data_IF_634943176391
#
_entry.id   IF_634943176391
#
_cell.length_a   1.000
_cell.length_b   1.000
_cell.length_c   1.000
_cell.angle_alpha   90.00
_cell.angle_beta   90.00
_cell.angle_gamma   90.00
#
_symmetry.space_group_name_H-M   'P 1'
#
loop_
_entity.id
_entity.type
_entity.pdbx_description
1 polymer ?
#
# COMPACT_ATOMS: atom_id res chain seq x y z
N UNK A 1 3.57 10.81 10.10
CA UNK A 1 4.26 9.74 11.03
C UNK A 1 6.08 9.52 10.71
N UNK A 2 6.41 10.48 10.31
CA UNK A 2 8.19 11.06 11.13
C UNK A 2 8.40 10.21 12.17
N UNK A 3 7.61 10.45 13.51
CA UNK A 3 8.40 10.29 14.64
C UNK A 3 7.33 9.30 15.62
N UNK A 4 7.29 7.84 14.20
CA UNK A 4 6.85 6.89 14.91
C UNK A 4 7.78 5.44 14.20
N UNK A 5 8.17 4.96 15.13
CA UNK A 5 8.51 3.32 14.85
C UNK A 5 7.57 2.30 15.01
N UNK A 6 7.86 1.52 13.69
CA UNK A 6 6.82 0.49 14.14
C UNK A 6 7.35 -0.97 14.28
N UNK A 7 6.79 -1.53 15.89
CA UNK A 7 7.41 -2.85 16.55
C UNK A 7 6.07 -4.01 15.87
N UNK A 8 7.02 -5.04 15.44
CA UNK A 8 6.31 -6.40 15.45
C UNK A 8 6.18 -6.82 16.34
N UNK A 9 5.30 -7.50 17.66
CA UNK A 9 5.44 -8.61 18.81
C UNK A 9 5.24 -9.66 17.71
N UNK A 10 6.36 -10.45 17.50
CA UNK A 10 6.27 -11.83 17.00
C UNK A 10 6.41 -13.17 18.17
N UNK A 11 4.92 -13.77 18.74
CA UNK A 11 5.16 -14.49 19.88
C UNK A 11 6.18 -15.48 19.50
N UNK A 12 6.81 -16.11 20.20
CA UNK A 12 7.50 -17.02 19.92
C UNK A 12 6.66 -18.78 19.25
N UNK A 13 6.15 -18.75 18.10
CA UNK A 13 5.61 -20.17 18.07
C UNK A 13 6.48 -21.29 17.20
N UNK A 14 6.22 -22.37 17.27
CA UNK A 14 7.09 -23.60 17.02
C UNK A 14 7.95 -22.82 15.39
N UNK A 15 9.04 -23.14 15.11
CA UNK A 15 9.55 -22.43 13.64
C UNK A 15 8.60 -23.32 12.41
N UNK A 16 7.59 -24.13 12.58
CA UNK A 16 7.44 -25.10 11.74
C UNK A 16 6.03 -24.34 11.58
N UNK A 17 5.36 -23.46 12.09
CA UNK A 17 3.76 -23.00 12.13
C UNK A 17 4.01 -22.21 10.29
N UNK A 18 3.90 -22.48 9.46
CA UNK A 18 3.28 -21.87 8.12
C UNK A 18 2.57 -20.69 8.24
N UNK A 19 1.52 -21.18 9.06
CA UNK A 19 -0.03 -19.55 9.53
C UNK A 19 1.37 -18.65 9.87
N UNK A 20 0.93 -19.19 11.21
CA UNK A 20 2.13 -17.53 11.46
C UNK A 20 3.08 -16.86 11.03
N UNK A 21 4.30 -17.47 9.83
CA UNK A 21 4.55 -17.01 9.04
C UNK A 21 3.86 -16.15 8.20
N UNK A 22 2.79 -16.98 7.90
CA UNK A 22 1.96 -15.87 6.88
C UNK A 22 1.11 -14.50 7.50
N UNK A 23 0.76 -14.85 8.49
CA UNK A 23 0.14 -13.53 9.82
C UNK A 23 0.85 -12.48 9.78
N UNK A 24 2.72 -12.87 10.17
CA UNK A 24 3.04 -12.00 10.27
C UNK A 24 3.53 -11.34 8.89
N UNK A 25 3.91 -12.21 7.50
CA UNK A 25 4.33 -11.23 6.55
C UNK A 25 3.16 -10.45 6.01
N UNK A 26 1.98 -10.68 6.52
CA UNK A 26 0.58 -10.15 6.32
C UNK A 26 0.52 -8.96 6.87
N UNK A 27 0.63 -8.91 8.16
CA UNK A 27 0.94 -7.84 9.25
C UNK A 27 1.92 -6.77 9.10
N UNK A 28 3.00 -7.07 8.11
CA UNK A 28 4.41 -6.42 7.83
C UNK A 28 3.87 -5.62 6.54
N UNK A 29 2.91 -6.56 5.37
CA UNK A 29 2.76 -6.06 4.36
C UNK A 29 1.66 -4.87 4.07
N UNK A 30 0.33 -4.92 5.07
CA UNK A 30 -0.66 -3.73 5.21
C UNK A 30 -0.21 -3.38 5.81
N UNK A 31 1.64 -2.93 7.15
CA UNK A 31 1.73 -1.63 7.34
C UNK A 31 2.76 -0.92 6.04
N UNK A 32 3.25 -1.48 5.23
CA UNK A 32 3.65 -1.17 4.28
C UNK A 32 3.11 -0.07 3.48
N UNK A 33 1.86 0.18 3.46
CA UNK A 33 1.37 0.43 2.50
C UNK A 33 1.25 2.23 2.47
N UNK A 34 1.60 2.44 4.15
CA UNK A 34 2.03 4.07 4.80
C UNK A 34 2.94 4.25 5.22
N UNK A 35 3.67 3.15 6.09
CA UNK A 35 4.89 3.00 6.67
C UNK A 35 6.42 2.14 5.87
N UNK A 36 7.12 3.24 5.34
CA UNK A 36 7.96 2.99 4.53
C UNK A 36 9.53 3.10 6.04
N UNK A 37 9.51 3.16 7.23
CA UNK A 37 10.28 3.29 7.84
C UNK A 37 10.72 1.56 8.24
N UNK A 38 11.87 1.17 9.50
CA UNK A 38 12.05 -0.14 9.79
C UNK A 38 11.34 -0.62 10.37
N UNK A 39 10.80 -1.84 10.74
CA UNK A 39 9.62 -2.01 11.51
C UNK A 39 11.04 -2.95 12.25
N UNK A 40 10.92 -2.72 13.53
CA UNK A 40 11.50 -3.39 14.62
C UNK A 40 10.78 -4.91 15.20
N UNK A 41 11.46 -6.13 15.45
CA UNK A 41 10.80 -7.60 15.58
C UNK A 41 11.40 -7.53 16.99
N UNK A 42 10.13 -8.13 17.99
CA UNK A 42 10.74 -8.51 19.13
C UNK A 42 9.64 -9.66 19.60
N UNK A 43 9.90 -10.85 20.49
CA UNK A 43 9.79 -11.70 21.22
C UNK A 43 8.54 -11.38 22.19
N UNK A 44 9.09 -10.53 23.08
CA UNK A 44 8.02 -9.49 24.35
C UNK A 44 7.82 -7.85 23.68
N UNK A 45 6.87 -7.35 24.38
CA UNK A 45 7.00 -5.47 24.66
C UNK A 45 8.18 -5.03 24.71
N UNK A 46 8.90 -5.86 26.08
CA UNK A 46 10.06 -5.35 26.49
C UNK A 46 11.24 -5.47 25.68
N UNK A 47 11.28 -6.56 24.71
CA UNK A 47 12.33 -6.37 23.28
C UNK A 47 12.34 -5.71 22.58
N UNK A 48 10.58 -5.51 21.85
CA UNK A 48 10.32 -4.18 21.17
C UNK A 48 10.89 -2.96 21.79
N UNK A 49 10.22 -2.83 23.02
CA UNK A 49 10.90 -1.18 23.20
C UNK A 49 12.52 -0.98 23.34
N UNK A 50 12.85 -2.32 23.91
CA UNK A 50 14.60 -1.65 24.14
C UNK A 50 15.25 -1.38 22.89
N UNK A 51 14.60 -2.24 21.42
CA UNK A 51 15.40 -1.94 20.01
C UNK A 51 14.60 -0.69 19.68
N UNK A 52 13.40 0.25 20.06
CA UNK A 52 12.63 1.34 19.88
C UNK A 52 13.44 2.55 20.36
N UNK A 53 13.89 1.92 21.53
CA UNK A 53 14.98 3.11 22.69
C UNK A 53 16.35 3.45 21.76
N UNK A 54 16.63 2.69 20.45
CA UNK A 54 18.03 2.79 19.98
C UNK A 54 17.53 4.15 18.65
N UNK A 55 15.99 3.75 18.45
CA UNK A 55 16.06 5.25 17.58
C UNK A 55 15.53 6.19 17.94
N UNK A 56 15.43 7.57 17.32
CA UNK A 56 15.02 9.08 17.48
C UNK A 56 13.77 9.33 17.04
N UNK A 57 12.71 7.92 17.07
CA UNK A 57 11.23 8.00 17.11
C UNK A 57 10.71 8.47 18.87
N UNK A 58 10.01 9.26 18.43
CA UNK A 58 9.37 9.67 19.79
C UNK A 58 8.09 8.67 20.24
N UNK A 59 7.59 8.13 19.52
CA UNK A 59 6.59 6.81 19.62
C UNK A 59 7.24 5.54 18.98
N UNK A 60 6.09 4.44 19.56
CA UNK A 60 6.05 2.97 19.17
C UNK A 60 5.42 2.32 18.97
N UNK A 61 4.88 2.19 17.84
CA UNK A 61 3.27 1.58 17.54
C UNK A 61 3.69 -0.07 17.22
N UNK A 62 3.22 -0.90 18.49
CA UNK A 62 3.44 -2.10 18.30
C UNK A 62 1.97 -3.01 17.93
N UNK A 63 2.39 -4.10 17.12
CA UNK A 63 1.09 -4.72 16.74
C UNK A 63 1.55 -6.17 16.16
N UNK A 64 1.17 -6.77 17.03
CA UNK A 64 0.95 -8.53 17.07
C UNK A 64 0.45 -8.64 15.75
N UNK A 65 1.31 -10.24 15.30
CA UNK A 65 1.65 -10.55 14.44
C UNK A 65 -0.15 -11.41 13.96
N UNK A 66 -0.59 -11.06 12.73
CA UNK A 66 -2.10 -11.20 12.93
C UNK A 66 -3.08 -10.34 12.98
N UNK A 67 -2.54 -8.70 13.27
CA UNK A 67 -3.07 -7.38 13.51
C UNK A 67 -2.84 -6.66 11.91
N UNK A 68 -3.63 -6.33 11.33
CA UNK A 68 -3.73 -5.84 9.88
C UNK A 68 -4.55 -4.90 9.92
N UNK A 69 -3.57 -3.93 9.81
CA UNK A 69 -4.31 -2.46 9.86
C UNK A 69 -4.99 -1.95 8.47
N UNK A 70 -6.09 -2.05 8.42
CA UNK A 70 -7.31 -2.02 7.33
C UNK A 70 -7.40 -0.49 7.27
N UNK A 71 -6.50 0.09 6.47
CA UNK A 71 -6.39 1.54 6.02
C UNK A 71 -7.75 1.67 4.81
N UNK A 72 -8.55 1.72 5.32
CA UNK A 72 -9.55 2.52 4.14
C UNK A 72 -9.57 3.78 3.44
N UNK A 73 -9.50 3.78 2.09
CA UNK A 73 -9.32 4.87 1.30
C UNK A 73 -10.55 6.04 2.15
N UNK A 74 -10.27 6.21 2.54
CA UNK A 74 -11.61 7.50 2.60
C UNK A 74 -10.66 8.53 2.06
N UNK A 75 -11.86 9.04 1.46
CA UNK A 75 -11.41 10.37 0.68
C UNK A 75 -11.21 11.38 1.38
N UNK A 76 -10.64 12.21 1.59
CA UNK A 76 -10.31 13.33 2.59
C UNK A 76 -11.74 14.19 2.88
N UNK A 77 -12.68 14.45 2.22
CA UNK A 77 -13.68 15.33 2.24
C UNK A 77 -14.86 14.03 3.48
N UNK A 78 -14.64 13.16 3.86
CA UNK A 78 -15.11 12.06 4.20
C UNK A 78 -14.91 12.48 5.98
N UNK A 79 -16.25 12.71 6.60
CA UNK A 79 -16.19 12.64 8.35
C UNK A 79 -15.04 11.70 8.93
N UNK A 80 -14.77 10.18 8.41
CA UNK A 80 -13.96 9.28 8.87
C UNK A 80 -12.17 9.46 8.88
N UNK A 81 -11.71 9.65 10.03
CA UNK A 81 -10.31 9.35 9.74
C UNK A 81 -9.80 8.03 9.57
N UNK A 82 -8.82 7.74 9.05
CA UNK A 82 -8.07 6.60 8.83
C UNK A 82 -7.37 6.69 10.29
N UNK A 83 -6.62 5.09 9.81
CA UNK A 83 -6.17 4.45 11.00
C UNK A 83 -4.56 5.35 11.23
N UNK A 84 -4.15 5.81 10.56
CA UNK A 84 -2.59 6.82 10.01
C UNK A 84 -2.81 7.90 10.94
N UNK A 85 -3.67 9.09 10.72
CA UNK A 85 -4.24 10.27 10.74
C UNK A 85 -4.75 10.05 12.43
N UNK A 86 -5.70 9.32 12.69
CA UNK A 86 -6.26 8.99 14.55
C UNK A 86 -4.88 8.31 15.06
N UNK A 87 -3.80 7.80 14.60
CA UNK A 87 -2.54 7.79 15.57
C UNK A 87 -2.00 8.85 15.85
N UNK A 88 -1.51 9.80 14.25
CA UNK A 88 -0.64 11.03 14.09
C UNK A 88 -1.36 12.34 15.03
N UNK A 89 -2.67 11.92 15.35
CA UNK A 89 -4.08 12.83 16.30
C UNK A 89 -3.48 12.69 17.53
N UNK A 90 -3.61 11.14 18.34
CA UNK A 90 -3.40 10.58 19.06
C UNK A 90 -2.12 10.81 19.53
N UNK A 91 -1.29 10.94 18.44
CA UNK A 91 0.82 11.34 18.91
C UNK A 91 0.73 12.71 19.38
N UNK A 92 -0.47 13.80 19.54
CA UNK A 92 -0.09 14.88 19.41
C UNK A 92 -0.58 15.40 21.18
N UNK A 93 -0.77 14.37 21.65
CA UNK A 93 -1.05 14.13 23.15
C UNK A 93 0.40 13.23 23.88
N UNK A 94 0.93 14.49 24.76
CA UNK A 94 1.98 14.20 25.33
C UNK A 94 1.76 13.28 26.86
N UNK A 95 0.89 13.62 27.71
CA UNK A 95 0.53 13.08 28.86
C UNK A 95 0.00 11.84 28.93
N UNK A 96 0.91 10.80 28.42
CA UNK A 96 0.42 9.66 28.41
C UNK A 96 2.20 8.38 28.15
N UNK A 97 1.97 7.31 28.79
CA UNK A 97 2.59 6.08 28.66
C UNK A 97 2.29 5.29 27.72
N UNK A 98 0.90 4.84 27.47
CA UNK A 98 0.84 4.04 26.43
C UNK A 98 -0.65 4.32 26.31
N UNK A 99 -1.30 4.17 24.92
CA UNK A 99 -2.25 3.62 24.39
C UNK A 99 -2.63 2.38 24.00
N UNK A 100 -3.76 1.73 24.51
CA UNK A 100 -3.98 0.53 24.12
C UNK A 100 -5.61 0.16 23.80
N UNK A 101 -5.97 -1.14 23.20
CA UNK A 101 -7.64 -0.95 23.63
C UNK A 101 -7.62 -1.83 24.89
N UNK A 102 -8.95 -1.44 25.84
CA UNK A 102 -9.55 -1.95 26.85
C UNK A 102 -9.73 -3.11 26.69
N UNK A 103 -9.30 -4.18 26.63
CA UNK A 103 -10.02 -5.32 26.58
C UNK A 103 -10.67 -5.85 28.14
N UNK A 104 -11.57 -5.57 28.04
CA UNK A 104 -12.44 -6.65 29.26
C UNK A 104 -12.99 -5.63 30.15
N UNK A 105 -14.17 -5.37 31.35
CA UNK A 105 -15.12 -4.51 31.96
C UNK A 105 -14.24 -5.24 33.45
N UNK A 106 -13.61 -6.18 33.36
CA UNK A 106 -13.09 -6.87 34.53
C UNK A 106 -11.65 -7.07 34.79
N UNK A 107 -10.50 -6.87 33.84
CA UNK A 107 -9.42 -7.27 33.90
C UNK A 107 -8.82 -5.72 33.78
N UNK A 108 -7.95 -4.95 34.44
CA UNK A 108 -6.52 -3.73 33.87
C UNK A 108 -5.35 -4.57 33.54
N UNK A 109 -6.05 -5.03 31.91
CA UNK A 109 -5.15 -5.63 31.23
C UNK A 109 -4.97 -4.97 30.04
N UNK A 110 -3.76 -4.30 29.29
CA UNK A 110 -3.51 -4.06 28.38
C UNK A 110 -3.40 -5.01 27.34
N UNK A 111 -4.35 -4.61 25.74
CA UNK A 111 -4.64 -5.89 24.58
C UNK A 111 -2.94 -5.51 23.82
N UNK A 112 -2.10 -6.13 24.00
CA UNK A 112 -0.65 -6.23 23.26
C UNK A 112 -1.14 -5.86 21.72
N UNK A 113 -2.06 -6.69 21.30
CA UNK A 113 -2.39 -6.66 19.71
C UNK A 113 -2.13 -5.54 19.00
N UNK A 114 -2.51 -4.18 19.62
CA UNK A 114 -1.64 -3.03 19.24
C UNK A 114 -1.87 -2.06 20.56
N UNK A 115 -0.20 -1.34 20.54
CA UNK A 115 0.03 -0.68 21.29
C UNK A 115 0.47 0.33 21.04
N UNK A 116 0.14 1.90 20.95
CA UNK A 116 0.97 3.49 21.27
C UNK A 116 1.96 3.38 22.15
N UNK A 117 3.29 3.37 22.01
CA UNK A 117 3.72 3.48 23.26
C UNK A 117 4.71 4.98 23.28
N UNK A 118 4.34 6.17 24.41
CA UNK A 118 5.40 7.17 24.09
C UNK A 118 6.43 6.47 24.55
N UNK A 119 7.49 6.99 23.89
CA UNK A 119 8.79 6.75 24.19
C UNK A 119 9.86 7.75 24.83
N UNK A 120 9.48 9.27 25.18
CA UNK A 120 9.75 9.46 25.81
C UNK A 120 9.30 9.55 27.19
N UNK A 121 8.05 9.24 27.40
CA UNK A 121 7.72 9.34 28.78
C UNK A 121 8.14 7.77 28.98
N UNK A 122 8.60 6.92 28.19
CA UNK A 122 8.69 5.32 28.86
C UNK A 122 10.17 5.72 29.42
N UNK A 123 10.97 6.77 28.62
CA UNK A 123 12.35 7.11 29.18
C UNK A 123 12.07 7.45 30.41
N UNK A 124 11.99 8.82 30.69
CA UNK A 124 11.59 9.60 32.15
C UNK A 124 11.30 8.37 33.29
N UNK A 125 10.25 7.66 32.58
CA UNK A 125 10.31 6.35 33.95
C UNK A 125 11.06 5.14 33.92
N UNK A 126 11.93 5.66 33.67
CA UNK A 126 13.38 4.23 33.86
C UNK A 126 12.77 2.99 33.37
N UNK A 127 12.45 3.26 32.38
CA UNK A 127 12.26 2.11 31.01
C UNK A 127 11.66 1.07 31.85
N UNK A 128 10.14 1.37 32.44
CA UNK A 128 9.35 0.27 32.75
C UNK A 128 9.08 -0.95 32.20
N UNK A 129 9.63 -2.31 32.94
CA UNK A 129 9.33 -3.59 32.22
C UNK A 129 7.54 -3.72 32.00
N UNK A 130 7.22 -4.66 30.81
CA UNK A 130 5.84 -4.12 30.83
C UNK A 130 4.62 -5.26 31.52
N UNK A 131 5.06 -6.43 31.75
CA UNK A 131 5.08 -7.22 33.49
C UNK A 131 5.03 -6.70 34.60
N UNK A 132 4.64 -6.98 35.53
CA UNK A 132 4.50 -6.84 37.21
C UNK A 132 5.53 -8.11 37.37
N UNK A 133 5.77 -7.69 38.98
CA UNK A 133 7.09 -8.39 39.43
C UNK A 133 6.18 -9.42 40.06
N UNK A 134 4.82 -9.74 39.69
CA UNK A 134 3.80 -10.53 40.25
C UNK A 134 2.58 -11.15 39.21
N UNK A 135 3.12 -12.09 38.08
CA UNK A 135 1.83 -13.11 37.29
C UNK A 135 1.88 -12.62 35.96
N UNK A 136 1.52 -13.70 34.96
CA UNK A 136 1.41 -13.48 33.55
C UNK A 136 0.27 -12.53 33.14
N UNK A 137 0.08 -11.07 33.29
CA UNK A 137 -0.86 -9.95 33.19
C UNK A 137 -0.72 -9.18 32.30
N UNK A 138 -1.15 -8.94 30.90
CA UNK A 138 -0.25 -8.06 30.25
C UNK A 138 -0.53 -6.61 30.24
N UNK A 139 0.53 -5.88 30.72
CA UNK A 139 0.58 -4.55 30.86
C UNK A 139 0.59 -3.99 32.30
N UNK A 140 0.34 -4.60 33.17
CA UNK A 140 0.22 -4.14 34.22
C UNK A 140 0.59 -3.01 34.95
N UNK A 141 2.31 -3.52 34.96
CA UNK A 141 2.98 -2.23 35.24
C UNK A 141 3.15 -0.99 34.75
N UNK A 142 2.69 -1.02 33.38
CA UNK A 142 2.45 -0.12 32.73
C UNK A 142 1.62 0.78 33.05
N UNK A 143 0.43 0.45 33.62
CA UNK A 143 -0.43 1.22 33.94
C UNK A 143 -0.54 1.42 35.69
N UNK A 144 0.15 0.91 36.35
CA UNK A 144 0.90 1.30 37.72
C UNK A 144 1.18 2.45 37.74
N UNK A 145 2.53 2.40 36.57
CA UNK A 145 3.25 3.75 35.99
C UNK A 145 2.87 4.89 35.85
N UNK A 146 1.82 4.58 34.97
CA UNK A 146 0.73 5.74 34.62
C UNK A 146 -0.35 6.49 35.90
N UNK A 147 -0.73 5.70 36.56
CA UNK A 147 -1.13 6.08 37.67
C UNK A 147 -0.35 6.83 38.74
N UNK A 148 0.96 5.77 39.01
CA UNK A 148 1.80 6.84 39.66
C UNK A 148 2.30 8.02 39.54
N UNK A 149 2.11 8.38 38.31
CA UNK A 149 2.55 9.35 37.63
C UNK A 149 1.51 10.49 36.69
N UNK A 150 0.24 10.58 37.90
CA UNK A 150 -0.52 11.22 37.00
C UNK A 150 -0.82 11.67 35.54
N UNK A 151 0.13 10.15 34.60
CA UNK A 151 -0.88 10.23 33.35
C UNK A 151 -2.02 10.08 32.78
N UNK A 152 -2.23 10.33 31.60
CA UNK A 152 -3.57 9.32 30.74
C UNK A 152 -3.16 8.10 30.30
N UNK A 153 -4.21 7.17 30.39
CA UNK A 153 -4.43 6.07 29.63
C UNK A 153 -5.21 5.89 28.68
N UNK A 154 -5.08 6.40 27.43
CA UNK A 154 -5.93 6.86 26.37
C UNK A 154 -6.47 5.21 25.96
N UNK A 155 -7.48 5.65 25.20
CA UNK A 155 -7.71 4.28 24.24
C UNK A 155 -7.68 4.50 23.29
N UNK A 156 -7.61 3.12 22.13
CA UNK A 156 -8.03 3.12 20.85
C UNK A 156 -9.19 3.75 20.38
N UNK A 157 -9.10 4.78 19.61
CA UNK A 157 -10.64 5.32 19.91
C UNK A 157 -11.11 4.45 18.80
N UNK A 158 -12.60 4.89 18.43
CA UNK A 158 -13.22 4.33 17.47
C UNK A 158 -13.14 4.55 16.03
N UNK A 159 -12.46 5.28 15.56
CA UNK A 159 -12.01 5.95 14.18
C UNK A 159 -10.05 4.61 14.43
N UNK A 160 -9.61 4.14 15.19
CA UNK A 160 -8.73 3.48 14.77
C UNK A 160 -9.20 1.72 15.10
N UNK A 161 -10.37 1.39 16.07
CA UNK A 161 -10.90 0.11 16.07
C UNK A 161 -11.48 -0.03 14.91
N UNK A 162 -12.37 0.76 14.30
CA UNK A 162 -12.92 0.06 13.01
C UNK A 162 -11.97 -0.22 11.87
N UNK A 163 -10.43 0.03 11.55
CA UNK A 163 -9.61 0.36 10.87
C UNK A 163 -8.71 -0.81 10.84
N UNK A 164 -8.95 -1.98 11.60
CA UNK A 164 -8.06 -3.31 11.94
C UNK A 164 -9.01 -4.34 12.20
N UNK A 165 -7.99 -5.74 12.01
CA UNK A 165 -8.78 -6.85 11.36
C UNK A 165 -7.43 -7.60 12.95
N UNK A 166 -8.01 -8.75 13.50
CA UNK A 166 -7.24 -9.52 14.33
C UNK A 166 -7.52 -10.89 13.76
N UNK A 167 -6.47 -11.24 13.10
CA UNK A 167 -6.48 -12.76 12.59
C UNK A 167 -6.15 -14.05 13.14
N UNK A 168 -5.41 -13.86 14.73
CA UNK A 168 -4.92 -14.35 14.94
C UNK A 168 -5.76 -15.02 16.35
N UNK A 169 -6.88 -14.81 16.54
CA UNK A 169 -7.81 -14.67 17.85
C UNK A 169 -8.82 -15.81 18.10
N UNK A 170 -8.28 -16.90 17.05
CA UNK A 170 -8.95 -18.17 17.72
C UNK A 170 -8.29 -19.38 17.45
N UNK A 171 -7.92 -20.40 18.42
CA UNK A 171 -7.27 -21.36 18.27
C UNK A 171 -7.94 -22.37 17.06
N UNK A 172 -8.75 -21.99 16.43
CA UNK A 172 -9.53 -23.64 14.94
C UNK A 172 -9.44 -23.09 13.66
N UNK A 173 -9.92 -21.21 13.68
CA UNK A 173 -9.87 -20.61 12.27
C UNK A 173 -8.80 -20.87 11.75
N UNK A 174 -7.65 -20.37 12.73
CA UNK A 174 -6.43 -20.32 11.76
C UNK A 174 -5.89 -21.15 10.58
N UNK A 175 -6.06 -22.10 11.05
CA UNK A 175 -6.00 -23.26 9.90
C UNK A 175 -6.95 -23.08 8.59
N UNK A 176 -8.42 -23.21 8.95
CA UNK A 176 -8.56 -22.38 7.68
C UNK A 176 -8.70 -21.54 6.60
N UNK A 177 -8.30 -20.22 7.41
CA UNK A 177 -7.44 -19.44 7.11
C UNK A 177 -6.46 -19.78 6.28
N UNK A 178 -5.30 -20.13 6.81
CA UNK A 178 -3.95 -20.73 6.35
C UNK A 178 -4.31 -21.71 4.72
N UNK A 179 -5.39 -22.60 4.33
CA UNK A 179 -5.57 -23.35 3.63
C UNK A 179 -6.20 -22.75 2.43
N UNK A 180 -6.64 -21.61 3.02
CA UNK A 180 -7.14 -20.41 1.70
C UNK A 180 -5.95 -20.17 0.62
N UNK A 181 -5.24 -19.58 1.62
CA UNK A 181 -3.73 -19.05 0.86
C UNK A 181 -3.62 -19.88 -0.65
N UNK A 182 -3.15 -18.64 -1.00
CA UNK A 182 -2.90 -19.18 -2.83
C UNK A 182 -3.92 -19.97 -3.67
N UNK A 183 -5.57 -19.73 -3.01
CA UNK A 183 -6.48 -20.11 -3.82
C UNK A 183 -7.44 -18.92 -3.45
N UNK A 184 -8.20 -19.43 -5.15
CA UNK A 184 -9.38 -18.09 -5.23
C UNK A 184 -10.28 -18.09 -4.24
N UNK A 185 -10.94 -17.19 -3.68
CA UNK A 185 -11.74 -17.11 -2.82
C UNK A 185 -13.14 -17.36 -2.91
N UNK A 186 -13.49 -18.77 -3.35
CA UNK A 186 -14.87 -18.43 -3.28
C UNK A 186 -15.74 -18.86 -1.96
N UNK A 187 -16.99 -17.74 -1.78
CA UNK A 187 -17.66 -17.88 -0.36
C UNK A 187 -18.24 -19.12 -0.40
N UNK A 188 -18.37 -19.89 -1.35
CA UNK A 188 -19.33 -21.21 -0.60
C UNK A 188 -17.99 -22.04 -0.28
N UNK A 189 -17.19 -21.86 0.03
CA UNK A 189 -16.39 -23.26 0.33
C UNK A 189 -15.76 -23.05 1.57
N UNK A 190 -15.89 -22.34 2.21
CA UNK A 190 -15.36 -22.28 3.96
C UNK A 190 -16.35 -21.48 4.76
N UNK A 191 -16.43 -21.73 5.90
CA UNK A 191 -17.88 -21.27 7.00
C UNK A 191 -16.61 -20.83 8.05
N UNK A 192 -16.66 -19.53 8.39
CA UNK A 192 -15.86 -18.14 9.37
C UNK A 192 -17.33 -18.35 10.54
N UNK A 193 -17.38 -18.49 11.37
CA UNK A 193 -18.01 -17.49 12.47
C UNK A 193 -18.53 -16.53 12.13
N UNK A 194 -19.99 -16.18 11.78
CA UNK A 194 -20.55 -14.79 11.04
C UNK A 194 -19.88 -13.60 12.00
N UNK A 195 -19.70 -12.71 11.15
CA UNK A 195 -19.07 -11.16 11.82
C UNK A 195 -17.65 -11.84 12.36
N UNK A 196 -17.16 -12.84 12.61
CA UNK A 196 -15.92 -12.91 12.57
C UNK A 196 -14.80 -12.13 12.55
N UNK A 197 -13.80 -11.80 12.72
CA UNK A 197 -12.94 -10.96 12.35
C UNK A 197 -11.90 -11.46 10.65
N UNK A 198 -11.76 -12.48 10.45
CA UNK A 198 -11.51 -13.11 9.72
C UNK A 198 -12.50 -13.31 8.61
N UNK A 199 -13.77 -13.42 8.53
CA UNK A 199 -14.77 -13.31 7.85
C UNK A 199 -14.86 -12.10 7.50
N UNK A 200 -14.79 -10.98 7.64
CA UNK A 200 -14.47 -9.61 7.44
C UNK A 200 -13.45 -9.64 7.22
N UNK A 201 -12.45 -9.36 7.04
CA UNK A 201 -11.11 -9.51 5.70
C UNK A 201 -11.27 -10.50 5.14
N UNK A 202 -11.81 -11.51 4.77
CA UNK A 202 -11.70 -12.16 3.64
C UNK A 202 -12.77 -11.52 2.97
N UNK A 203 -13.96 -11.27 3.23
CA UNK A 203 -15.05 -10.53 2.46
C UNK A 203 -14.73 -9.68 1.95
N UNK A 204 -13.53 -8.74 2.48
CA UNK A 204 -12.69 -7.35 1.96
C UNK A 204 -11.96 -7.72 0.89
N UNK A 205 -11.31 -8.62 0.92
CA UNK A 205 -10.14 -8.96 0.12
C UNK A 205 -10.54 -9.88 -1.48
N UNK A 206 -11.88 -10.37 -0.78
CA UNK A 206 -12.68 -11.54 -1.91
C UNK A 206 -12.68 -10.85 -3.14
N UNK A 207 -12.60 -9.86 -3.39
CA UNK A 207 -13.28 -9.18 -5.05
C UNK A 207 -11.64 -8.83 -5.54
N UNK A 208 -10.71 -8.25 -4.86
CA UNK A 208 -9.42 -7.98 -5.20
C UNK A 208 -8.43 -9.23 -5.56
N UNK A 209 -9.08 -10.24 -4.78
CA UNK A 209 -8.18 -11.71 -5.44
C UNK A 209 -9.22 -12.35 -6.59
N UNK A 210 -10.05 -12.09 -6.50
CA UNK A 210 -10.83 -12.86 -7.30
C UNK A 210 -11.01 -12.28 -9.32
N UNK A 211 -11.30 -10.81 -9.11
CA UNK A 211 -11.44 -10.11 -9.92
C UNK A 211 -10.15 -9.48 -10.27
N UNK A 212 -8.87 -9.63 -9.60
CA UNK A 212 -7.68 -8.70 -9.74
C UNK A 212 -7.36 -8.58 -11.30
N UNK A 213 -7.49 -9.74 -12.12
CA UNK A 213 -7.31 -9.70 -13.54
C UNK A 213 -8.56 -8.69 -14.70
N UNK A 214 -9.60 -8.34 -13.76
CA UNK A 214 -10.19 -7.66 -14.52
C UNK A 214 -10.09 -6.08 -14.01
N UNK A 215 -9.46 -5.61 -12.52
CA UNK A 215 -9.81 -4.57 -12.34
C UNK A 215 -9.29 -3.13 -13.35
N UNK A 216 -9.79 -2.19 -12.25
CA UNK A 216 -9.38 -0.78 -13.43
C UNK A 216 -9.33 0.39 -12.45
N UNK A 217 -8.39 0.98 -12.39
CA UNK A 217 -7.69 2.24 -11.52
C UNK A 217 -8.14 3.65 -12.18
N UNK A 218 -9.34 4.20 -12.30
CA UNK A 218 -9.73 5.02 -12.98
C UNK A 218 -9.08 6.25 -12.53
N UNK A 219 -8.43 6.63 -11.16
CA UNK A 219 -8.39 8.05 -11.11
C UNK A 219 -6.92 7.63 -10.60
N UNK A 220 -6.16 6.82 -10.25
CA UNK A 220 -4.77 6.72 -9.33
C UNK A 220 -4.55 7.83 -8.75
N UNK A 221 -5.13 7.81 -7.51
CA UNK A 221 -4.81 9.15 -6.91
C UNK A 221 -3.69 9.63 -6.17
N UNK A 222 -2.72 8.71 -6.37
CA UNK A 222 -1.39 9.12 -6.11
C UNK A 222 -0.10 10.32 -6.13
N UNK A 223 0.56 11.18 -5.52
CA UNK A 223 1.38 12.21 -5.56
C UNK A 223 1.79 12.23 -7.03
N UNK A 224 1.93 13.18 -7.64
CA UNK A 224 3.46 13.10 -9.06
C UNK A 224 4.32 13.65 -8.47
N UNK A 225 4.98 13.86 -7.05
CA UNK A 225 5.76 14.23 -6.61
C UNK A 225 7.01 13.28 -6.54
N UNK A 226 6.61 11.82 -6.90
CA UNK A 226 7.97 11.07 -7.34
C UNK A 226 8.73 11.52 -8.67
N UNK A 227 7.91 12.22 -9.63
CA UNK A 227 8.50 12.33 -11.03
C UNK A 227 9.55 13.48 -10.99
N UNK A 228 10.62 12.94 -10.93
CA UNK A 228 11.74 14.22 -10.99
C UNK A 228 11.53 14.62 -12.08
N UNK A 229 11.34 16.56 -11.61
CA UNK A 229 11.25 17.43 -13.39
C UNK A 229 12.28 17.67 -13.75
N UNK A 230 13.73 17.28 -13.64
CA UNK A 230 14.42 17.31 -14.91
C UNK A 230 13.78 16.96 -15.93
N UNK A 231 14.08 17.76 -16.71
CA UNK A 231 13.44 17.88 -18.32
C UNK A 231 15.31 16.80 -19.03
N UNK A 232 14.64 16.15 -19.66
CA UNK A 232 15.33 15.48 -19.79
C UNK A 232 16.33 16.19 -21.27
N UNK A 233 17.57 16.37 -21.44
CA UNK A 233 18.14 16.88 -22.84
C UNK A 233 17.78 16.93 -23.99
N UNK A 234 17.17 15.13 -24.15
CA UNK A 234 16.29 15.12 -25.28
C UNK A 234 14.97 14.26 -24.45
N UNK A 235 13.66 14.34 -25.57
CA UNK A 235 12.41 14.41 -25.40
C UNK A 235 12.55 12.44 -25.51
N UNK A 236 11.36 11.93 -24.88
CA UNK A 236 11.54 11.01 -24.56
C UNK A 236 10.71 9.52 -26.23
N UNK A 237 11.66 9.03 -26.84
CA UNK A 237 10.94 7.83 -27.49
C UNK A 237 9.95 7.22 -26.89
N UNK A 238 10.07 6.57 -26.46
CA UNK A 238 8.96 5.82 -25.60
C UNK A 238 8.37 6.05 -24.60
N UNK A 239 6.85 5.84 -23.86
CA UNK A 239 6.45 5.93 -22.61
C UNK A 239 5.79 4.07 -22.25
N UNK A 240 6.53 3.60 -21.65
CA UNK A 240 5.78 2.51 -20.92
C UNK A 240 4.88 2.67 -19.64
N UNK A 241 3.99 2.48 -19.46
CA UNK A 241 2.95 2.75 -18.62
C UNK A 241 1.70 1.39 -18.00
N UNK A 242 1.41 1.83 -16.96
CA UNK A 242 0.26 0.41 -15.98
C UNK A 242 -0.71 1.64 -16.94
N UNK A 243 -2.34 0.79 -17.19
CA UNK A 243 -3.07 1.30 -17.34
C UNK A 243 -4.20 2.22 -16.89
N UNK A 244 -3.22 3.06 -15.97
CA UNK A 244 -4.37 3.21 -14.71
C UNK A 244 -3.85 4.81 -14.19
N UNK A 245 -5.22 5.71 -14.32
CA UNK A 245 -5.16 7.09 -13.93
C UNK A 245 -4.57 8.00 -15.29
N UNK A 246 -3.83 9.18 -14.68
CA UNK A 246 -3.61 10.62 -15.47
C UNK A 246 -1.92 11.17 -15.38
N UNK A 247 -1.38 9.55 -14.22
CA UNK A 247 0.38 9.94 -14.08
C UNK A 247 1.11 9.75 -15.48
N UNK A 248 0.48 8.90 -16.42
CA UNK A 248 1.74 8.32 -17.51
C UNK A 248 1.68 10.01 -18.59
N UNK A 249 0.54 10.86 -18.39
CA UNK A 249 0.28 12.09 -19.30
C UNK A 249 1.36 12.80 -18.18
N UNK A 250 1.69 13.06 -16.85
CA UNK A 250 1.72 13.82 -16.27
C UNK A 250 3.64 13.43 -16.71
N UNK A 251 4.13 12.36 -16.49
CA UNK A 251 5.20 11.52 -16.93
C UNK A 251 5.76 12.13 -18.39
N UNK A 252 4.67 12.30 -19.07
CA UNK A 252 5.52 13.36 -20.57
C UNK A 252 5.46 14.54 -20.22
N UNK A 253 4.70 14.96 -20.08
CA UNK A 253 4.82 16.85 -19.24
C UNK A 253 6.36 16.93 -18.73
N UNK A 254 6.28 16.48 -17.52
CA UNK A 254 7.92 16.53 -17.15
C UNK A 254 8.79 16.52 -17.48
N UNK A 255 9.20 14.71 -18.23
CA UNK A 255 9.99 14.37 -19.17
C UNK A 255 10.37 14.84 -20.94
N UNK A 256 9.66 15.42 -20.87
CA UNK A 256 9.11 16.37 -22.69
C UNK A 256 9.26 14.81 -23.70
N UNK A 257 8.34 15.15 -24.14
CA UNK A 257 8.02 14.23 -25.75
C UNK A 257 7.94 15.20 -27.30
N UNK A 258 7.70 14.39 -27.98
CA UNK A 258 7.22 14.43 -29.79
C UNK A 258 5.92 14.48 -30.09
N UNK A 259 5.80 14.60 -31.25
CA UNK A 259 4.77 13.95 -32.03
C UNK A 259 4.47 12.44 -32.16
N UNK A 260 5.72 12.31 -32.88
CA UNK A 260 6.49 10.65 -32.60
C UNK A 260 6.47 9.47 -31.22
N UNK A 261 6.73 10.33 -30.49
CA UNK A 261 6.69 9.99 -29.04
C UNK A 261 5.76 8.49 -28.69
N UNK A 262 6.10 7.19 -28.65
CA UNK A 262 5.13 6.67 -28.57
C UNK A 262 4.64 5.67 -26.80
N UNK A 263 3.24 6.15 -27.06
CA UNK A 263 3.04 5.34 -25.39
C UNK A 263 1.90 4.18 -25.61
N UNK A 264 2.88 3.54 -25.12
CA UNK A 264 2.95 1.85 -25.12
C UNK A 264 1.62 1.86 -23.48
N UNK A 265 0.41 1.30 -23.39
CA UNK A 265 -0.22 1.21 -22.03
C UNK A 265 -0.09 -0.53 -22.22
N UNK A 266 0.42 -1.05 -20.68
CA UNK A 266 0.42 -2.25 -20.72
C UNK A 266 -0.44 -2.55 -19.14
N UNK A 267 -1.08 -3.88 -18.90
CA UNK A 267 -1.64 -4.28 -18.05
C UNK A 267 -2.23 -5.95 -17.96
N UNK A 268 -2.26 -6.32 -16.60
CA UNK A 268 -2.96 -7.96 -16.46
C UNK A 268 -4.04 -7.48 -16.69
N UNK A 269 -4.69 -6.49 -16.24
CA UNK A 269 -6.19 -6.32 -17.14
C UNK A 269 -6.62 -5.95 -18.62
N UNK A 270 -6.91 -6.99 -19.18
CA UNK A 270 -7.79 -6.60 -20.50
C UNK A 270 -8.80 -5.88 -20.03
N UNK A 271 -9.66 -5.31 -19.47
CA UNK A 271 -10.34 -4.08 -18.95
C UNK A 271 -9.93 -3.30 -19.06
N UNK A 272 -8.69 -2.97 -18.26
CA UNK A 272 -7.63 -1.50 -17.94
C UNK A 272 -7.51 -0.75 -19.41
N UNK A 273 -7.10 -1.89 -20.08
CA UNK A 273 -6.75 -1.49 -21.45
C UNK A 273 -7.94 -1.07 -22.35
N UNK A 274 -8.97 -1.85 -22.25
CA UNK A 274 -9.88 -1.43 -23.49
C UNK A 274 -10.63 -0.23 -22.60
N UNK A 275 -10.84 0.70 -21.77
CA UNK A 275 -11.44 1.78 -20.78
C UNK A 275 -10.29 2.49 -21.41
N UNK A 276 -8.86 2.54 -21.20
CA UNK A 276 -7.74 3.17 -21.62
C UNK A 276 -7.89 3.79 -23.08
N UNK A 277 -8.03 2.72 -24.07
CA UNK A 277 -8.12 2.36 -25.17
C UNK A 277 -9.70 3.39 -25.66
N UNK A 278 -10.68 3.32 -25.11
CA UNK A 278 -12.07 3.91 -25.48
C UNK A 278 -11.74 5.27 -24.51
N UNK A 279 -11.19 6.00 -23.46
CA UNK A 279 -10.87 7.19 -22.91
C UNK A 279 -10.36 7.74 -24.34
N UNK A 280 -8.80 7.64 -24.65
CA UNK A 280 -8.27 8.10 -25.65
C UNK A 280 -8.89 8.63 -26.84
N UNK A 281 -10.02 7.29 -27.56
CA UNK A 281 -10.48 7.50 -28.51
C UNK A 281 -11.61 8.35 -28.02
N UNK A 282 -12.54 8.11 -27.29
CA UNK A 282 -13.69 9.47 -27.57
C UNK A 282 -13.83 9.92 -25.87
N UNK A 283 -12.91 10.38 -25.07
CA UNK A 283 -13.14 11.22 -24.37
C UNK A 283 -12.23 12.67 -24.84
N UNK A 284 -12.74 14.28 -24.71
CA UNK A 284 -11.97 14.91 -24.85
C UNK A 284 -11.60 15.78 -23.87
N UNK A 285 -11.29 15.28 -22.43
CA UNK A 285 -10.84 15.78 -21.79
C UNK A 285 -11.51 16.40 -20.68
N UNK A 286 -12.75 17.02 -20.95
CA UNK A 286 -14.20 17.78 -19.96
C UNK A 286 -14.78 16.55 -19.46
N UNK A 287 -15.22 17.34 -18.16
CA UNK A 287 -16.23 16.60 -17.16
C UNK A 287 -15.94 15.17 -17.83
N UNK A 288 -15.03 14.59 -16.30
CA UNK A 288 -14.38 13.34 -16.15
C UNK A 288 -15.47 13.14 -15.54
N UNK A 289 -16.31 13.05 -14.52
CA UNK A 289 -17.47 13.15 -14.18
C UNK A 289 -18.92 11.89 -14.84
N UNK A 290 -19.14 13.15 -15.82
CA UNK A 290 -19.78 13.13 -17.04
C UNK A 290 -19.33 11.65 -17.95
N UNK A 291 -18.31 11.77 -18.13
CA UNK A 291 -18.00 10.59 -18.88
C UNK A 291 -17.43 9.09 -18.41
N UNK A 292 -17.06 9.29 -17.01
CA UNK A 292 -17.39 8.34 -16.15
C UNK A 292 -18.95 7.50 -15.50
N UNK A 293 -19.85 8.05 -15.58
CA UNK A 293 -21.11 8.05 -16.08
C UNK A 293 -21.44 7.29 -17.11
N UNK A 294 -20.78 7.34 -18.42
CA UNK A 294 -21.18 6.85 -19.72
C UNK A 294 -20.21 5.86 -19.60
N UNK A 295 -18.96 5.36 -19.15
CA UNK A 295 -17.89 4.41 -18.95
C UNK A 295 -18.92 3.31 -18.17
N UNK A 296 -19.40 3.54 -16.81
CA UNK A 296 -20.27 2.33 -16.15
C UNK A 296 -21.32 2.04 -17.18
N UNK A 297 -21.50 2.78 -18.29
CA UNK A 297 -23.09 1.95 -19.06
C UNK A 297 -22.55 1.18 -20.21
N UNK A 298 -21.29 1.63 -20.46
CA UNK A 298 -20.26 0.77 -21.80
C UNK A 298 -19.96 -0.10 -21.25
N UNK A 299 -19.29 -0.21 -19.88
CA UNK A 299 -18.51 -1.29 -19.63
C UNK A 299 -19.31 -1.94 -18.21
N UNK A 300 -20.18 -2.52 -18.21
CA UNK A 300 -21.61 -2.69 -17.18
C UNK A 300 -21.08 -3.82 -16.67
N UNK A 301 -20.07 -4.21 -16.48
CA UNK A 301 -19.98 -5.34 -15.45
C UNK A 301 -19.26 -5.01 -14.38
N UNK A 302 -19.94 -5.14 -13.17
CA UNK A 302 -19.79 -4.60 -11.58
C UNK A 302 -17.96 -5.25 -11.30
N UNK A 303 -17.64 -6.67 -11.88
CA UNK A 303 -16.34 -7.13 -11.75
C UNK A 303 -15.27 -5.85 -12.14
N UNK A 304 -15.22 -4.95 -13.03
CA UNK A 304 -14.99 -4.42 -13.61
C UNK A 304 -13.75 -2.96 -12.84
N UNK A 305 -14.87 -2.52 -12.00
CA UNK A 305 -14.81 -1.32 -11.12
C UNK A 305 -14.59 -1.51 -9.60
N UNK A 306 -14.63 -2.71 -9.17
CA UNK A 306 -14.20 -3.14 -7.79
C UNK A 306 -13.03 -2.27 -7.23
N UNK A 307 -12.24 -1.67 -7.57
CA UNK A 307 -11.23 -0.96 -7.33
C UNK A 307 -12.06 0.41 -7.22
N UNK A 308 -12.90 0.86 -7.07
CA UNK A 308 -13.36 2.11 -6.06
C UNK A 308 -13.52 1.98 -4.89
N UNK A 309 -13.32 3.31 -4.21
CA UNK A 309 -12.64 3.21 -2.90
C UNK A 309 -14.39 2.47 -2.13
N UNK A 310 -13.68 2.26 -0.85
CA UNK A 310 -14.49 1.38 0.46
C UNK A 310 -16.34 0.99 -0.06
N UNK A 311 -15.93 -0.45 -0.82
CA UNK A 311 -17.19 -1.12 -1.19
C UNK A 311 -18.35 -0.56 -2.61
N UNK A 312 -17.52 0.83 -2.74
CA UNK A 312 -18.37 1.30 -4.22
C UNK A 312 -18.40 0.61 -5.09
N UNK A 313 -19.70 0.46 -5.97
CA UNK A 313 -19.79 0.05 -7.19
C UNK A 313 -20.49 0.91 -8.17
N UNK A 314 -20.67 1.06 -10.00
CA UNK A 314 -20.91 1.61 -10.62
C UNK A 314 -22.92 2.29 -9.85
N UNK A 315 -23.31 1.26 -9.58
CA UNK A 315 -24.73 1.31 -8.86
C UNK A 315 -24.55 1.96 -7.38
N UNK A 316 -24.15 1.79 -6.74
CA UNK A 316 -23.78 3.24 -5.11
C UNK A 316 -23.23 3.93 -5.13
N UNK A 317 -22.26 4.64 -6.27
CA UNK A 317 -20.85 5.63 -6.19
C UNK A 317 -21.76 6.96 -5.55
N UNK A 318 -21.15 7.60 -4.95
CA UNK A 318 -21.52 9.18 -4.62
C UNK A 318 -20.56 9.94 -5.90
N UNK A 319 -21.63 10.32 -6.21
CA UNK A 319 -21.14 11.47 -7.57
C UNK A 319 -20.05 12.62 -7.28
N UNK A 320 -20.52 13.13 -5.45
CA UNK A 320 -19.94 14.19 -5.25
C UNK A 320 -18.84 13.56 -4.96
N UNK A 321 -18.48 12.60 -4.98
CA UNK A 321 -17.19 12.71 -4.35
C UNK A 321 -16.21 12.14 -6.11
N UNK A 322 -16.31 11.56 -6.89
CA UNK A 322 -16.24 11.57 -8.37
C UNK A 322 -15.85 12.75 -8.57
N UNK A 323 -16.65 14.00 -8.41
CA UNK A 323 -16.77 15.27 -8.70
C UNK A 323 -15.34 15.97 -7.85
N UNK A 324 -15.29 15.66 -6.80
CA UNK A 324 -13.98 16.35 -5.66
C UNK A 324 -12.79 15.69 -6.23
N UNK A 325 -12.50 14.23 -6.27
CA UNK A 325 -11.61 13.36 -7.01
C UNK A 325 -10.72 14.37 -8.18
N UNK A 326 -11.78 14.69 -8.84
CA UNK A 326 -11.71 15.26 -10.58
C UNK A 326 -11.21 16.50 -10.42
N UNK A 327 -11.49 17.43 -8.94
CA UNK A 327 -11.48 18.39 -8.40
C UNK A 327 -9.86 18.66 -7.92
N UNK A 328 -9.21 18.19 -7.12
CA UNK A 328 -8.37 17.37 -6.78
C UNK A 328 -7.23 17.29 -7.74
N UNK A 329 -7.50 16.24 -8.81
CA UNK A 329 -6.72 16.15 -9.79
C UNK A 329 -6.31 17.30 -11.08
N UNK A 330 -7.56 18.05 -11.07
CA UNK A 330 -7.42 19.82 -11.60
C UNK A 330 -6.54 20.24 -11.24
N UNK A 331 -5.58 20.44 -9.81
CA UNK A 331 -5.53 21.07 -9.08
C UNK A 331 -4.16 21.26 -9.17
N UNK A 332 -3.56 19.63 -9.42
CA UNK A 332 -2.54 19.04 -9.62
C UNK A 332 -2.04 19.39 -11.35
N UNK A 333 -2.44 19.50 -12.06
CA UNK A 333 -2.70 20.66 -13.51
C UNK A 333 -2.49 21.78 -13.30
N UNK A 334 -2.80 22.65 -12.54
CA UNK A 334 -3.28 24.01 -12.20
C UNK A 334 -4.26 24.46 -13.32
N UNK A 335 -5.66 23.74 -13.16
CA UNK A 335 -6.47 23.35 -13.58
C UNK A 335 -7.29 23.00 -14.90
N UNK A 336 -8.46 23.15 -15.14
CA UNK A 336 -9.26 22.05 -16.09
C UNK A 336 -8.22 22.42 -17.42
N UNK A 337 -8.05 23.99 -18.02
CA UNK A 337 -7.74 24.19 -19.70
C UNK A 337 -6.47 24.12 -19.67
N UNK A 338 -5.78 23.70 -18.56
CA UNK A 338 -4.20 22.90 -18.72
C UNK A 338 -4.23 21.40 -18.76
N UNK A 339 -5.36 20.52 -17.77
CA UNK A 339 -5.40 19.55 -17.99
C UNK A 339 -5.71 19.02 -19.78
N UNK A 340 -6.28 19.79 -20.17
CA UNK A 340 -7.25 19.68 -21.74
C UNK A 340 -6.24 19.82 -22.33
N UNK A 341 -5.89 21.14 -22.61
CA UNK A 341 -4.63 21.43 -23.52
C UNK A 341 -3.65 20.12 -24.04
N UNK A 342 -3.42 19.74 -22.38
CA UNK A 342 -1.93 18.31 -22.58
C UNK A 342 -2.69 17.11 -23.08
N UNK A 343 -3.97 16.93 -22.65
CA UNK A 343 -4.80 16.00 -22.74
C UNK A 343 -5.05 15.56 -24.22
N UNK A 344 -5.52 17.16 -24.89
CA UNK A 344 -5.86 17.04 -26.57
C UNK A 344 -4.13 16.70 -26.78
N UNK A 345 -2.88 17.03 -26.56
CA UNK A 345 -1.83 16.83 -27.37
C UNK A 345 -1.30 15.38 -27.12
N UNK A 346 -1.57 14.76 -25.82
CA UNK A 346 -1.58 13.54 -25.60
C UNK A 346 -2.24 12.32 -26.91
N UNK A 347 -3.53 12.66 -26.42
CA UNK A 347 -4.23 11.76 -27.35
C UNK A 347 -4.08 11.29 -28.63
N UNK A 348 -3.09 12.35 -29.26
CA UNK A 348 -3.03 12.40 -30.51
C UNK A 348 -1.92 11.65 -30.98
N UNK A 349 -1.06 10.85 -29.36
CA UNK A 349 0.20 10.24 -30.10
C UNK A 349 -0.13 9.10 -30.48
N UNK A 350 0.86 8.31 -30.44
CA UNK A 350 0.60 6.62 -30.61
C UNK A 350 0.90 6.30 -30.17
N UNK A 351 -0.08 4.97 -30.03
CA UNK A 351 -0.68 4.25 -28.74
C UNK A 351 -0.54 3.16 -28.81
N UNK A 352 -0.14 2.19 -27.95
CA UNK A 352 -0.12 1.04 -27.99
C UNK A 352 -0.98 0.24 -27.10
N UNK A 353 -1.36 -1.05 -26.90
CA UNK A 353 -2.22 -1.48 -25.64
C UNK A 353 -1.37 -2.96 -25.31
N UNK A 354 -1.08 -3.55 -24.41
CA UNK A 354 -0.15 -4.82 -24.49
C UNK A 354 -0.81 -5.80 -23.13
N UNK A 355 -1.48 -6.81 -22.76
CA UNK A 355 -1.97 -7.50 -22.17
C UNK A 355 -0.93 -8.35 -21.69
N UNK A 356 -0.18 -7.85 -20.29
CA UNK A 356 0.88 -8.02 -19.45
C UNK A 356 0.89 -8.03 -18.43
N UNK A 357 1.05 -9.55 -17.83
CA UNK A 357 1.37 -9.59 -15.99
C UNK A 357 2.86 -10.05 -15.84
N UNK A 358 3.01 -8.71 -15.16
CA UNK A 358 4.85 -8.56 -14.74
C UNK A 358 5.07 -9.94 -14.14
N UNK A 359 4.10 -10.68 -12.85
CA UNK A 359 4.55 -11.58 -11.86
C UNK A 359 4.82 -13.01 -12.99
N UNK A 360 4.09 -13.47 -14.02
CA UNK A 360 4.19 -14.51 -14.78
C UNK A 360 4.14 -14.69 -16.22
N UNK A 361 4.06 -13.20 -16.80
CA UNK A 361 4.55 -13.18 -18.19
C UNK A 361 5.06 -11.95 -19.12
N UNK A 362 6.10 -11.65 -18.01
CA UNK A 362 6.67 -9.85 -18.83
C UNK A 362 7.41 -10.11 -20.05
N UNK A 363 7.64 -10.89 -20.76
CA UNK A 363 8.42 -10.86 -21.95
C UNK A 363 7.85 -10.22 -22.96
N UNK A 364 6.78 -10.45 -23.57
CA UNK A 364 6.23 -9.25 -24.63
C UNK A 364 6.64 -7.88 -24.24
N UNK A 365 6.31 -7.09 -22.82
CA UNK A 365 6.60 -6.07 -22.49
C UNK A 365 8.59 -5.69 -22.83
N UNK A 366 8.95 -6.85 -22.34
CA UNK A 366 10.89 -6.77 -22.20
C UNK A 366 11.06 -6.68 -24.14
N UNK A 367 10.21 -7.19 -24.96
CA UNK A 367 10.33 -7.46 -25.94
C UNK A 367 10.29 -5.99 -26.99
N UNK A 368 8.99 -4.91 -26.17
CA UNK A 368 8.54 -4.38 -26.77
C UNK A 368 9.70 -3.33 -26.50
N UNK A 369 10.29 -2.91 -25.10
CA UNK A 369 11.09 -2.22 -24.39
C UNK A 369 12.60 -1.97 -24.96
N UNK A 370 12.82 -3.28 -25.71
CA UNK A 370 13.75 -3.22 -26.30
C UNK A 370 14.44 -2.70 -27.58
N UNK A 371 13.13 -2.62 -28.57
CA UNK A 371 13.09 -1.70 -29.36
C UNK A 371 13.34 -0.17 -29.09
N UNK A 372 13.25 0.76 -28.19
CA UNK A 372 13.80 1.85 -28.05
C UNK A 372 15.20 2.62 -26.94
N UNK A 373 15.45 2.94 -27.50
CA UNK A 373 16.75 3.69 -26.67
C UNK A 373 16.23 4.38 -25.66
N UNK A 374 15.59 4.82 -26.01
CA UNK A 374 15.33 6.78 -24.66
C UNK A 374 13.62 6.22 -24.45
N UNK A 375 13.33 5.32 -23.44
CA UNK A 375 11.94 4.95 -22.73
C UNK A 375 12.20 5.32 -21.12
N UNK A 376 10.95 6.04 -20.88
CA UNK A 376 10.17 5.96 -19.16
C UNK A 376 9.88 4.30 -19.47
N UNK A 377 9.81 4.33 -17.98
CA UNK A 377 9.19 2.79 -17.72
C UNK A 377 8.17 2.95 -15.99
N UNK A 378 6.72 3.08 -16.36
CA UNK A 378 6.06 3.17 -14.91
C UNK A 378 5.29 1.74 -14.31
N UNK A 379 5.56 0.87 -13.32
CA UNK A 379 4.50 -0.55 -13.08
C UNK A 379 3.40 -0.05 -12.03
N UNK A 380 3.93 1.74 -11.30
CA UNK A 380 2.98 1.25 -9.77
C UNK A 380 3.74 0.21 -9.06
N UNK A 381 3.00 -0.51 -8.13
CA UNK A 381 2.88 -1.29 -7.12
C UNK A 381 2.71 -2.92 -7.38
N UNK A 382 2.91 -3.06 -8.55
CA UNK A 382 2.74 -4.34 -9.27
C UNK A 382 3.31 -5.62 -8.79
N UNK A 383 4.49 -5.53 -7.65
CA UNK A 383 4.90 -6.53 -6.83
C UNK A 383 4.93 -6.47 -5.03
N UNK A 384 3.35 -5.29 -5.01
CA UNK A 384 3.26 -5.36 -3.58
C UNK A 384 1.52 -4.98 -3.91
N UNK A 385 0.89 -5.76 -4.52
CA UNK A 385 -0.59 -5.91 -4.47
C UNK A 385 -0.93 -6.98 -3.40
N UNK A 386 -2.75 -6.20 -3.63
CA UNK A 386 -2.89 -7.52 -2.20
C UNK A 386 -3.07 -9.04 -2.79
N UNK A 387 -3.72 -9.02 -4.43
CA UNK A 387 -3.27 -10.08 -5.08
C UNK A 387 -1.58 -11.33 -4.88
N UNK A 388 -1.15 -10.61 -5.21
CA UNK A 388 0.56 -10.80 -5.17
C UNK A 388 1.15 -11.48 -3.20
N UNK A 389 0.06 -10.60 -2.20
CA UNK A 389 0.15 -10.86 -1.01
C UNK A 389 -0.33 -12.04 -0.86
N UNK A 390 -1.53 -12.46 -1.31
CA UNK A 390 -2.35 -13.57 -1.10
C UNK A 390 -1.37 -15.02 -1.79
N UNK A 391 -0.99 -14.85 -2.83
CA UNK A 391 -0.66 -15.89 -3.26
C UNK A 391 0.77 -16.05 -3.41
N UNK A 392 1.18 -15.26 -3.19
CA UNK A 392 3.18 -15.32 -2.74
C UNK A 392 3.51 -15.07 -1.30
N UNK A 393 4.55 -15.81 -1.13
CA UNK A 393 5.54 -15.45 0.42
C UNK A 393 6.22 -14.59 -0.62
N UNK A 394 6.90 -13.61 0.93
CA UNK A 394 7.79 -12.68 0.29
C UNK A 394 9.32 -13.47 0.00
N UNK A 395 9.61 -14.47 -0.09
CA UNK A 395 10.88 -14.77 -0.42
C UNK A 395 10.62 -14.65 -2.21
N UNK A 396 9.13 -15.72 -2.82
CA UNK A 396 8.71 -15.59 -4.38
C UNK A 396 8.50 -13.90 -4.52
N UNK A 397 7.82 -13.40 -3.97
CA UNK A 397 7.91 -11.86 -4.47
C UNK A 397 9.08 -11.17 -4.71
N UNK A 398 9.87 -10.97 -3.94
CA UNK A 398 11.74 -10.68 -3.49
C UNK A 398 12.23 -11.64 -5.04
N UNK A 399 12.03 -12.97 -5.22
CA UNK A 399 12.55 -13.07 -6.36
C UNK A 399 12.04 -12.84 -7.79
N UNK A 400 10.22 -12.73 -7.80
CA UNK A 400 9.90 -12.08 -9.28
C UNK A 400 10.53 -10.87 -9.38
N UNK A 401 10.61 -9.86 -8.29
CA UNK A 401 11.02 -8.65 -8.17
C UNK A 401 12.39 -8.66 -8.37
N UNK A 402 13.65 -9.47 -8.12
CA UNK A 402 15.15 -9.56 -9.13
C UNK A 402 14.66 -9.81 -10.12
N UNK A 403 13.92 -11.35 -10.42
CA UNK A 403 14.41 -11.35 -12.45
C UNK A 403 13.41 -10.42 -13.24
N UNK A 404 12.44 -9.86 -12.20
CA UNK A 404 12.54 -8.05 -13.47
C UNK A 404 13.36 -7.46 -13.36
N UNK A 405 14.65 -6.94 -12.45
CA UNK A 405 15.42 -6.11 -12.43
C UNK A 405 16.05 -6.56 -13.40
N UNK A 406 16.71 -7.57 -13.52
CA UNK A 406 17.80 -8.53 -13.95
C UNK A 406 16.97 -8.68 -15.50
N UNK A 407 15.75 -8.78 -16.20
CA UNK A 407 15.34 -8.68 -17.30
C UNK A 407 15.46 -7.58 -17.56
N UNK A 408 15.64 -6.35 -17.22
CA UNK A 408 15.27 -4.69 -17.28
C UNK A 408 17.05 -4.56 -18.00
N UNK A 409 17.83 -4.91 -17.07
CA UNK A 409 18.86 -4.70 -16.85
C UNK A 409 19.80 -5.33 -18.63
N UNK A 410 19.21 -6.27 -18.88
CA UNK A 410 19.42 -6.92 -19.88
C UNK A 410 19.34 -6.39 -21.21
N UNK A 411 18.38 -5.68 -21.15
CA UNK A 411 17.18 -5.23 -22.68
C UNK A 411 16.88 -3.80 -22.89
N UNK A 412 17.13 -3.33 -21.37
CA UNK A 412 16.93 -1.77 -21.66
C UNK A 412 18.01 -0.89 -20.13
N UNK A 413 19.51 -0.88 -20.70
CA UNK A 413 19.70 -0.68 -19.29
C UNK A 413 19.69 1.02 -18.71
N UNK A 414 19.35 1.49 -19.82
CA UNK A 414 19.27 3.23 -19.63
C UNK A 414 17.81 3.62 -19.80
N UNK A 415 16.97 2.80 -19.67
CA UNK A 415 15.31 3.25 -19.65
C UNK A 415 15.47 4.06 -18.15
N UNK A 416 14.53 5.12 -18.58
CA UNK A 416 14.27 5.58 -16.73
C UNK A 416 13.02 4.53 -15.78
N UNK A 417 13.02 4.55 -14.79
CA UNK A 417 12.19 3.82 -14.30
C UNK A 417 11.27 4.25 -13.34
N UNK A 418 10.29 3.98 -12.80
CA UNK A 418 9.40 4.41 -11.56
C UNK A 418 8.30 3.50 -11.15
N UNK A 419 7.92 3.05 -9.89
CA UNK A 419 7.04 2.29 -9.58
C UNK A 419 7.48 1.84 -8.27
N UNK A 420 7.23 0.92 -7.61
CA UNK A 420 7.30 0.32 -6.53
C UNK A 420 8.26 -1.43 -6.15
N UNK A 421 8.79 -1.00 -5.42
CA UNK A 421 9.89 -2.62 -5.16
C UNK A 421 8.58 -3.91 -4.49
N UNK A 422 9.33 -4.76 -4.10
CA UNK A 422 8.45 -5.88 -3.35
C UNK A 422 8.29 -6.03 -2.04
N UNK A 423 8.57 -4.72 -1.17
CA UNK A 423 8.05 -4.31 0.46
C UNK A 423 7.52 -2.67 -0.07
N UNK A 424 6.63 -2.44 -1.49
CA UNK A 424 6.47 -0.76 -1.55
C UNK A 424 7.00 0.20 -1.48
N UNK A 425 8.73 0.01 -0.94
CA UNK A 425 9.22 0.85 -1.07
C UNK A 425 9.32 1.64 -2.78
N UNK A 426 9.70 3.12 -3.18
CA UNK A 426 9.51 3.55 -3.79
C UNK A 426 10.72 3.33 -4.98
N UNK A 427 10.61 3.67 -6.29
CA UNK A 427 11.53 3.31 -7.42
C UNK A 427 11.30 4.64 -7.95
N UNK A 428 12.48 5.34 -8.11
CA UNK A 428 12.04 6.85 -8.95
C UNK A 428 13.62 7.23 -9.30
N UNK A 429 13.63 7.84 -10.16
CA UNK A 429 14.46 8.74 -10.74
C UNK A 429 16.02 8.81 -10.93
N UNK A 430 15.92 7.06 -11.37
CA UNK A 430 17.18 6.25 -11.79
C UNK A 430 16.58 5.94 -13.16
N UNK A 431 17.82 5.12 -13.72
CA UNK A 431 17.83 4.37 -15.01
C UNK A 431 18.00 2.80 -14.08
N UNK A 432 17.48 2.26 -15.18
CA UNK A 432 17.66 0.48 -14.58
C UNK A 432 19.19 0.55 -13.89
N UNK A 433 20.60 0.36 -14.94
CA UNK A 433 21.79 0.13 -14.57
C UNK A 433 21.98 0.48 -13.06
N UNK A 434 21.62 1.74 -13.03
CA UNK A 434 22.09 2.79 -11.57
C UNK A 434 21.03 2.26 -10.57
N UNK A 435 20.02 1.90 -10.66
CA UNK A 435 19.04 1.10 -9.49
C UNK A 435 19.54 -0.22 -9.33
N UNK A 436 19.80 -0.47 -10.19
CA UNK A 436 20.03 -2.43 -10.16
C UNK A 436 21.43 -2.30 -8.94
N UNK A 437 22.58 -1.89 -9.76
CA UNK A 437 24.20 -1.69 -8.58
C UNK A 437 23.74 -1.20 -7.61
N UNK A 438 22.36 -0.21 -7.36
CA UNK A 438 21.87 0.70 -6.04
C UNK A 438 21.89 -1.02 -5.47
N UNK A 439 20.69 -1.71 -5.75
CA UNK A 439 20.04 -2.46 -5.12
C UNK A 439 20.82 -3.36 -4.53
N UNK A 440 21.28 -4.22 -5.38
CA UNK A 440 22.57 -5.16 -5.03
C UNK A 440 23.59 -5.32 -4.48
N UNK A 441 23.93 -3.59 -3.82
CA UNK A 441 24.68 -2.88 -3.12
C UNK A 441 24.39 -2.64 -1.61
N UNK A 442 22.65 -2.79 -1.91
CA UNK A 442 21.85 -2.61 -0.27
C UNK A 442 21.48 -3.61 0.17
N UNK A 443 21.96 -4.82 1.14
CA UNK A 443 20.87 -5.65 2.34
C UNK A 443 19.76 -4.92 2.50
N UNK A 444 18.51 -5.62 1.99
CA UNK A 444 17.23 -5.59 2.70
C UNK A 444 16.16 -6.36 2.74
N UNK A 445 15.11 -6.47 3.72
CA UNK A 445 14.24 -7.65 3.85
C UNK A 445 12.63 -6.81 4.01
N UNK A 446 11.95 -7.87 4.47
CA UNK A 446 10.60 -7.15 5.03
C UNK A 446 10.62 -6.29 5.93
N UNK A 447 11.86 -6.15 6.78
CA UNK A 447 11.74 -5.37 8.17
C UNK A 447 12.90 -4.02 8.35
N UNK A 448 13.87 -4.16 6.92
CA UNK A 448 14.46 -3.19 6.76
C UNK A 448 14.06 -2.81 4.88
N UNK A 449 13.90 -2.37 4.44
CA UNK A 449 12.91 -1.95 3.35
C UNK A 449 14.27 -1.28 2.56
N UNK A 450 14.15 -1.19 1.13
CA UNK A 450 14.60 -0.24 0.32
C UNK A 450 15.18 0.85 0.88
N UNK A 451 16.35 1.84 1.01
CA UNK A 451 16.29 3.47 1.25
C UNK A 451 16.90 3.80 0.10
N UNK A 452 16.55 3.40 -1.50
CA UNK A 452 17.44 4.04 -2.69
C UNK A 452 16.92 5.56 -3.10
N UNK A 453 15.37 5.81 -2.44
CA UNK A 453 14.72 6.66 -3.43
C UNK A 453 15.06 8.28 -2.63
N UNK A 454 15.48 8.86 -3.97
CA UNK A 454 15.43 10.62 -3.45
C UNK A 454 14.14 10.96 -2.94
N UNK A 455 12.88 10.24 -3.53
CA UNK A 455 11.06 11.13 -2.94
C UNK A 455 10.49 9.64 -2.98
N UNK A 456 10.05 9.47 -1.50
CA UNK A 456 9.09 8.78 -0.82
C UNK A 456 8.14 8.67 -2.14
N UNK A 457 7.34 7.53 -2.30
CA UNK A 457 5.94 7.99 -2.25
C UNK A 457 4.85 6.97 -1.58
N UNK A 458 4.32 8.48 -1.71
CA UNK A 458 3.14 8.13 -0.66
C UNK A 458 1.62 7.61 -1.84
N UNK A 459 1.42 6.33 -1.59
CA UNK A 459 0.45 5.59 -1.93
C UNK A 459 -0.73 6.13 -0.95
#
# INVERSE_FOLDING_TARGET
MKNIIFGLLSREYAPKDTTYKKLRELTIAWSRYRYQGEIIEGATVDDIMAKACRTDARFCLIQAAGHIIDERWYLSNWDKQGFYDSIDALSQEDNFLVAAESNRPKTEALNTDCLLVNQEKYRELGKPAFTGNDSDISGDNWIAQSHENNLTLPTLGDNINHCRFYLDELEQPTQLLTSLFGQPLNHASFSFDEHSPQQRFIEKINSQINNAKNGVFLFNIENYGEIDPQHLAQPLEALFSVAAGFKPYRILLEKGFTQDTQVLFFDYSQSALDIKKHMIEHWDGEDFPGYIAQLFKTFCHPDVFYQLWDGTTPDNVDWSDITWMWQQELQKWGGAENFKAHWQVCRGLPHQFLCCDLLNNRQPLLNKLAEFKRSYLWWSNAFFTIYSHWHFDADVRKQHYIDWLQSLQSVAPNCEISGADHNNAAVNGLTVSEYVKQFESTSCDQLHPQQINKISMQF
#
